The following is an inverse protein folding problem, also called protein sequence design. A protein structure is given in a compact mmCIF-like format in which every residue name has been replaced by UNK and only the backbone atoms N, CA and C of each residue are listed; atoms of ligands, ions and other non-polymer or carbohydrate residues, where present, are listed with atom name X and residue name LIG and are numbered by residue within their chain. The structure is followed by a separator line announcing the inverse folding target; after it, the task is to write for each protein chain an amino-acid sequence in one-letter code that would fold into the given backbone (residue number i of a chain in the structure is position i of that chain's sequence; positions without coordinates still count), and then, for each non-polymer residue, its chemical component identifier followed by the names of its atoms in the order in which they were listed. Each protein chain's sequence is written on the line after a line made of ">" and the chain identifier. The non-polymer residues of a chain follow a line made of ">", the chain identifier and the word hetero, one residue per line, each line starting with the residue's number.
data_IF_419615045686
#
_entry.id   IF_419615045686
#
_cell.length_a   1.000
_cell.length_b   1.000
_cell.length_c   1.000
_cell.angle_alpha   90.00
_cell.angle_beta   90.00
_cell.angle_gamma   90.00
#
_symmetry.space_group_name_H-M   'P 1'
#
loop_
_entity.id
_entity.type
_entity.pdbx_description
1 polymer ?
#
# COMPACT_ATOMS: atom_id res chain seq x y z
N UNK A 1 -20.94 -18.28 -24.25
CA UNK A 1 -19.90 -19.41 -23.22
C UNK A 1 -18.69 -18.08 -23.43
N UNK A 2 -18.50 -17.72 -22.70
CA UNK A 2 -16.86 -17.01 -22.45
C UNK A 2 -15.84 -17.68 -22.46
N UNK A 3 -14.71 -18.19 -22.62
CA UNK A 3 -13.93 -18.65 -22.05
C UNK A 3 -13.12 -17.62 -21.33
N UNK A 4 -13.05 -17.68 -19.64
CA UNK A 4 -12.62 -17.19 -18.35
C UNK A 4 -10.70 -17.81 -18.84
N UNK A 5 -10.24 -16.18 -19.44
CA UNK A 5 -8.91 -16.06 -19.77
C UNK A 5 -8.02 -16.14 -18.12
N UNK A 6 -7.68 -17.79 -17.77
CA UNK A 6 -7.01 -17.73 -16.89
C UNK A 6 -6.35 -16.43 -16.63
N UNK A 7 -6.26 -15.40 -15.74
CA UNK A 7 -5.00 -14.82 -15.27
C UNK A 7 -3.81 -15.72 -14.72
N UNK A 8 -2.39 -15.57 -15.38
CA UNK A 8 -1.61 -16.77 -14.15
C UNK A 8 -1.23 -16.11 -13.21
N UNK A 9 -1.49 -16.94 -12.06
CA UNK A 9 -0.44 -16.66 -11.03
C UNK A 9 1.33 -16.71 -10.77
N UNK A 10 1.94 -16.20 -10.24
CA UNK A 10 2.85 -16.45 -10.05
C UNK A 10 3.63 -16.95 -8.55
N UNK A 11 4.49 -18.11 -8.60
CA UNK A 11 4.84 -18.57 -7.43
C UNK A 11 6.47 -18.49 -7.67
N UNK A 12 6.40 -18.70 -6.13
CA UNK A 12 7.97 -18.59 -5.99
C UNK A 12 8.83 -19.62 -4.61
N UNK A 13 9.63 -19.99 -4.38
CA UNK A 13 9.96 -20.69 -2.97
C UNK A 13 11.29 -20.47 -2.85
N UNK A 14 10.95 -19.92 -1.61
CA UNK A 14 12.35 -19.77 -0.97
C UNK A 14 12.56 -20.86 0.55
N UNK A 15 12.98 -21.71 0.21
CA UNK A 15 13.72 -23.06 1.36
C UNK A 15 15.10 -22.31 2.53
N UNK A 16 14.46 -22.21 3.72
CA UNK A 16 14.99 -22.07 5.23
C UNK A 16 14.70 -22.77 5.89
N UNK A 17 16.15 -23.48 6.47
CA UNK A 17 16.67 -23.79 7.65
C UNK A 17 15.13 -23.92 8.54
N UNK A 18 13.98 -23.59 9.06
CA UNK A 18 13.49 -23.16 9.85
C UNK A 18 11.82 -23.19 9.20
N UNK A 19 11.73 -22.97 7.64
CA UNK A 19 10.28 -22.82 7.15
C UNK A 19 10.60 -22.94 5.44
N UNK A 20 9.52 -23.25 5.03
CA UNK A 20 9.54 -23.32 3.47
C UNK A 20 8.41 -21.56 3.50
N UNK A 21 8.90 -20.81 2.51
CA UNK A 21 7.87 -19.89 2.36
C UNK A 21 7.54 -19.80 0.12
N UNK A 22 6.20 -20.17 0.49
CA UNK A 22 5.84 -19.83 -1.19
C UNK A 22 5.10 -18.96 -1.05
N UNK A 23 5.67 -17.99 -1.77
CA UNK A 23 5.31 -16.51 -2.37
C UNK A 23 4.04 -16.40 -3.61
N UNK A 24 3.14 -16.61 -3.41
CA UNK A 24 2.48 -16.22 -4.44
C UNK A 24 1.41 -15.00 -4.88
N UNK A 25 1.71 -14.17 -5.74
CA UNK A 25 1.34 -13.18 -6.51
C UNK A 25 0.14 -13.70 -7.84
N UNK A 26 -0.55 -12.62 -8.17
CA UNK A 26 -2.15 -12.78 -8.75
C UNK A 26 -3.23 -12.49 -8.46
N UNK A 27 -4.24 -13.29 -8.89
CA UNK A 27 -5.51 -13.27 -8.61
C UNK A 27 -5.97 -14.42 -8.26
N UNK A 28 -6.03 -15.66 -7.42
CA UNK A 28 -6.45 -16.91 -6.75
C UNK A 28 -7.69 -16.99 -7.07
N UNK A 29 -8.30 -16.82 -7.97
CA UNK A 29 -9.75 -17.02 -8.96
C UNK A 29 -9.98 -18.77 -8.74
N UNK A 30 -10.70 -19.82 -9.21
CA UNK A 30 -10.82 -20.76 -9.50
C UNK A 30 -9.48 -21.23 -10.17
N UNK A 31 -9.37 -20.73 -11.12
CA UNK A 31 -8.64 -21.50 -11.92
C UNK A 31 -6.64 -20.90 -11.42
N UNK A 32 -6.62 -19.78 -11.11
CA UNK A 32 -5.13 -19.82 -9.81
C UNK A 32 -4.85 -20.39 -9.29
N UNK A 33 -5.97 -21.01 -8.13
CA UNK A 33 -6.28 -21.67 -7.15
C UNK A 33 -5.82 -23.00 -7.91
N UNK A 34 -6.77 -23.79 -8.56
CA UNK A 34 -5.73 -25.20 -9.53
C UNK A 34 -4.46 -25.22 -10.10
N UNK A 35 -3.99 -23.95 -10.23
CA UNK A 35 -2.67 -24.07 -10.45
C UNK A 35 -2.05 -23.82 -9.68
N UNK A 36 -2.26 -22.85 -8.45
CA UNK A 36 -1.43 -23.40 -6.94
C UNK A 36 -1.32 -24.90 -6.27
N UNK A 37 -2.62 -25.37 -6.82
CA UNK A 37 -2.90 -26.60 -5.89
C UNK A 37 -2.01 -27.69 -6.54
N UNK A 38 -1.82 -27.55 -8.08
CA UNK A 38 -0.38 -29.01 -8.68
C UNK A 38 0.48 -28.57 -8.18
N UNK A 39 1.14 -27.25 -7.90
CA UNK A 39 2.65 -26.58 -7.36
C UNK A 39 2.34 -27.03 -6.26
N UNK A 40 2.01 -27.14 -5.15
CA UNK A 40 2.04 -27.49 -3.95
C UNK A 40 1.91 -28.78 -3.84
N UNK A 41 1.41 -29.50 -4.59
CA UNK A 41 1.42 -31.10 -4.33
C UNK A 41 2.80 -31.62 -5.20
N UNK A 42 3.37 -31.22 -5.78
CA UNK A 42 4.92 -31.27 -6.42
C UNK A 42 5.72 -30.37 -4.92
N UNK A 43 5.94 -29.24 -4.41
CA UNK A 43 6.00 -29.02 -3.44
C UNK A 43 6.11 -30.11 -2.22
N UNK A 44 5.25 -30.84 -1.69
CA UNK A 44 5.04 -31.84 -0.29
C UNK A 44 6.02 -32.25 -0.63
N UNK A 45 6.98 -32.68 -1.71
CA UNK A 45 8.11 -33.97 -0.77
C UNK A 45 9.40 -33.10 -0.36
N UNK A 46 9.45 -31.57 -0.05
CA UNK A 46 9.94 -30.80 0.02
C UNK A 46 9.80 -30.52 1.56
N UNK A 47 8.94 -31.02 2.37
CA UNK A 47 8.64 -31.02 3.81
C UNK A 47 9.17 -31.98 4.55
N UNK A 48 9.86 -32.34 4.16
CA UNK A 48 11.10 -33.37 4.84
C UNK A 48 12.36 -33.22 5.95
N UNK A 49 12.47 -31.51 5.90
CA UNK A 49 13.37 -31.55 6.94
C UNK A 49 12.80 -29.92 7.55
N UNK A 50 11.35 -28.85 7.15
CA UNK A 50 10.95 -28.13 7.90
C UNK A 50 9.32 -28.17 8.31
N UNK A 51 9.93 -28.24 9.51
CA UNK A 51 8.52 -28.04 10.65
C UNK A 51 7.24 -27.08 10.45
N UNK A 52 7.85 -26.58 9.49
CA UNK A 52 6.56 -25.09 9.15
C UNK A 52 6.64 -24.51 7.36
N UNK A 53 5.28 -24.34 7.02
CA UNK A 53 5.33 -24.23 5.62
C UNK A 53 4.11 -22.64 5.88
N UNK A 54 4.99 -21.61 5.07
CA UNK A 54 4.29 -20.68 4.88
C UNK A 54 3.54 -20.47 3.79
N UNK A 55 2.36 -19.54 3.29
CA UNK A 55 1.85 -19.00 2.25
C UNK A 55 1.94 -17.61 2.31
N UNK A 56 2.48 -16.69 1.46
CA UNK A 56 2.12 -15.97 1.67
C UNK A 56 2.10 -15.10 0.45
N UNK A 57 0.83 -14.43 0.74
CA UNK A 57 0.06 -14.17 -0.23
C UNK A 57 -0.47 -12.02 -0.59
N UNK A 58 0.69 -11.92 0.19
CA UNK A 58 1.28 -10.33 0.13
C UNK A 58 0.91 -10.01 -1.03
N UNK A 59 1.56 -10.70 -2.39
CA UNK A 59 0.86 -9.89 -3.68
C UNK A 59 -0.36 -10.81 -4.38
N UNK A 60 -1.16 -11.28 -3.40
CA UNK A 60 -2.25 -11.30 -3.88
C UNK A 60 -3.29 -10.60 -4.53
N UNK A 61 -4.06 -10.23 -5.32
CA UNK A 61 -4.74 -8.93 -5.38
C UNK A 61 -6.46 -9.59 -5.76
N UNK A 62 -6.86 -10.81 -5.22
CA UNK A 62 -8.13 -11.49 -5.15
C UNK A 62 -7.72 -12.37 -4.53
N UNK A 63 -8.79 -12.87 -3.37
CA UNK A 63 -8.90 -14.40 -2.83
C UNK A 63 -10.48 -14.84 -3.00
N UNK A 64 -10.33 -16.19 -3.74
CA UNK A 64 -11.30 -16.60 -4.08
C UNK A 64 -12.37 -17.65 -3.45
N UNK A 65 -12.96 -18.11 -3.41
CA UNK A 65 -13.69 -19.16 -2.10
C UNK A 65 -13.02 -20.30 -2.69
N UNK A 66 -12.35 -20.73 -3.61
CA UNK A 66 -11.26 -22.13 -4.11
C UNK A 66 -10.23 -21.95 -3.44
N UNK A 67 -9.54 -20.65 -3.32
CA UNK A 67 -8.50 -20.63 -2.26
C UNK A 67 -8.48 -20.48 -0.69
N UNK A 68 -9.78 -20.35 -0.24
CA UNK A 68 -9.80 -20.33 1.18
C UNK A 68 -10.00 -22.16 1.38
N UNK A 69 -10.74 -23.22 0.57
CA UNK A 69 -10.70 -24.93 0.26
C UNK A 69 -9.07 -25.27 0.30
N UNK A 70 -8.58 -24.22 -0.76
CA UNK A 70 -7.09 -25.16 -0.84
C UNK A 70 -6.30 -24.92 0.65
N UNK A 71 -6.29 -23.55 1.15
CA UNK A 71 -6.04 -23.05 2.53
C UNK A 71 -5.99 -24.08 3.62
N UNK A 72 -6.72 -24.52 3.44
CA UNK A 72 -7.44 -25.37 4.70
C UNK A 72 -7.07 -26.86 3.90
N UNK A 73 -7.23 -27.24 2.88
CA UNK A 73 -6.76 -28.65 2.21
C UNK A 73 -5.07 -28.66 3.01
N UNK A 74 -4.25 -27.43 2.68
CA UNK A 74 -2.63 -27.39 2.65
C UNK A 74 -2.64 -27.72 4.20
N UNK A 75 -3.67 -26.89 5.34
CA UNK A 75 -3.31 -27.15 6.95
C UNK A 75 -3.53 -28.61 6.73
N UNK A 76 -4.38 -29.19 6.76
CA UNK A 76 -4.72 -30.59 7.27
C UNK A 76 -3.42 -31.17 6.60
N UNK A 77 -2.59 -30.92 5.34
CA UNK A 77 -2.04 -32.11 4.93
C UNK A 77 -0.42 -31.77 5.81
N UNK A 78 -0.40 -30.69 5.79
CA UNK A 78 0.86 -30.09 6.70
C UNK A 78 0.64 -30.64 8.22
N UNK A 79 -0.57 -30.23 8.81
CA UNK A 79 -0.90 -31.22 10.21
C UNK A 79 -0.30 -32.55 10.59
N UNK A 80 -0.96 -33.04 9.46
CA UNK A 80 -0.98 -34.63 9.21
C UNK A 80 0.53 -35.48 9.03
N UNK A 81 1.44 -34.32 8.88
CA UNK A 81 3.16 -34.59 8.39
C UNK A 81 3.66 -34.02 9.89
N UNK A 82 3.02 -33.67 10.97
CA UNK A 82 3.65 -32.93 12.16
C UNK A 82 3.89 -31.51 12.04
N UNK A 83 3.68 -30.82 10.88
CA UNK A 83 4.51 -29.47 10.82
C UNK A 83 2.88 -28.48 11.02
N UNK A 84 3.38 -27.15 10.45
CA UNK A 84 2.62 -25.94 10.75
C UNK A 84 3.01 -25.11 9.81
N UNK A 85 1.21 -24.82 9.67
CA UNK A 85 0.79 -23.91 8.44
C UNK A 85 0.83 -22.68 8.80
N UNK A 86 1.33 -21.95 8.13
CA UNK A 86 1.33 -19.96 7.96
C UNK A 86 0.69 -19.46 7.20
N UNK A 87 -0.39 -18.74 7.28
CA UNK A 87 -0.79 -17.86 6.16
C UNK A 87 -0.51 -16.23 6.07
N UNK A 88 0.33 -15.66 5.30
CA UNK A 88 0.66 -14.47 5.68
C UNK A 88 0.05 -13.58 4.02
N UNK A 89 0.00 -11.95 4.75
CA UNK A 89 -0.32 -10.93 3.54
C UNK A 89 -1.66 -11.01 3.20
N UNK A 90 -2.69 -11.44 3.78
CA UNK A 90 -4.10 -11.32 3.35
C UNK A 90 -4.71 -11.28 4.94
N UNK A 91 -6.09 -9.91 4.18
CA UNK A 91 -6.88 -10.44 5.48
C UNK A 91 -7.95 -10.77 5.05
N UNK A 92 -8.37 -11.73 5.11
CA UNK A 92 -9.90 -12.74 4.76
C UNK A 92 -10.58 -13.08 5.97
N UNK A 93 -12.24 -13.00 6.11
CA UNK A 93 -13.05 -13.29 6.93
C UNK A 93 -12.91 -14.57 7.29
N UNK A 94 -13.12 -15.73 6.30
CA UNK A 94 -13.03 -16.46 5.64
C UNK A 94 -11.87 -17.38 6.64
N UNK A 95 -10.86 -17.24 6.38
CA UNK A 95 -9.21 -17.66 6.55
C UNK A 95 -9.33 -17.43 8.34
N UNK A 96 -9.62 -15.72 8.81
CA UNK A 96 -9.92 -15.78 9.77
C UNK A 96 -10.49 -16.97 10.97
N UNK A 97 -11.76 -17.33 10.66
CA UNK A 97 -12.67 -18.29 11.37
C UNK A 97 -12.24 -19.41 11.18
N UNK A 98 -11.49 -20.16 10.00
CA UNK A 98 -10.59 -21.29 9.84
C UNK A 98 -9.43 -21.26 11.13
N UNK A 99 -9.01 -20.40 11.64
CA UNK A 99 -8.02 -20.14 12.25
C UNK A 99 -8.68 -20.36 13.95
N UNK A 100 -10.08 -19.45 14.06
CA UNK A 100 -10.55 -19.73 15.34
C UNK A 100 -11.26 -21.31 15.45
N UNK A 101 -11.69 -21.95 14.45
CA UNK A 101 -12.19 -22.93 14.70
C UNK A 101 -11.02 -24.55 14.95
N UNK A 102 -9.61 -23.73 14.90
CA UNK A 102 -8.80 -24.96 14.98
C UNK A 102 -8.02 -25.64 13.81
N UNK A 103 -8.81 -25.23 12.54
CA UNK A 103 -8.64 -25.55 11.02
C UNK A 103 -7.25 -25.16 10.81
N UNK A 104 -6.86 -24.12 11.03
CA UNK A 104 -5.58 -23.27 11.27
C UNK A 104 -4.62 -23.05 12.38
N UNK A 105 -3.82 -24.11 12.99
CA UNK A 105 -2.87 -23.57 13.86
C UNK A 105 -2.01 -22.39 13.89
N UNK A 106 -1.83 -21.74 13.07
CA UNK A 106 -1.40 -20.42 12.83
C UNK A 106 -1.58 -19.26 11.98
N UNK A 107 -2.30 -18.88 12.12
CA UNK A 107 -2.76 -17.30 11.23
C UNK A 107 -2.06 -16.24 11.69
N UNK A 108 -0.72 -15.27 10.78
CA UNK A 108 -0.48 -14.23 10.84
C UNK A 108 -0.84 -13.89 9.70
N UNK A 109 -2.73 -13.09 10.41
CA UNK A 109 -2.86 -11.82 9.31
C UNK A 109 -2.31 -10.86 9.73
N UNK A 110 -0.97 -10.73 8.57
CA UNK A 110 -0.15 -9.58 8.72
C UNK A 110 -1.27 -8.87 7.90
N UNK A 111 -1.62 -7.58 8.70
CA UNK A 111 -1.97 -6.34 7.66
C UNK A 111 -0.40 -6.45 6.20
N UNK A 112 -0.33 -7.09 5.67
CA UNK A 112 0.80 -7.07 4.63
C UNK A 112 2.62 -6.44 5.82
N UNK A 113 2.32 -6.93 6.66
CA UNK A 113 3.77 -7.63 6.81
C UNK A 113 5.10 -6.64 7.22
N UNK A 114 5.96 -7.32 8.46
CA UNK A 114 6.86 -7.43 8.42
C UNK A 114 7.79 -8.82 7.56
N UNK A 115 9.18 -8.43 7.51
CA UNK A 115 10.67 -8.33 8.16
C UNK A 115 11.59 -8.04 6.86
N UNK A 116 11.95 -7.10 6.83
CA UNK A 116 12.98 -5.88 6.69
C UNK A 116 12.37 -4.86 8.36
N UNK A 117 13.85 -4.54 8.89
CA UNK A 117 13.06 -3.23 9.53
C UNK A 117 12.65 -2.51 9.03
N UNK A 118 12.85 -2.29 7.71
CA UNK A 118 12.26 -1.24 6.93
C UNK A 118 10.60 -1.43 6.78
N UNK A 119 10.09 -2.82 6.93
CA UNK A 119 8.54 -3.21 6.80
C UNK A 119 7.76 -2.97 7.86
N UNK A 120 8.29 -2.41 9.02
CA UNK A 120 7.36 -2.16 10.57
C UNK A 120 7.68 -0.85 9.91
N UNK A 121 8.59 -0.22 9.59
CA UNK A 121 8.72 1.24 9.58
C UNK A 121 7.88 1.65 8.25
N UNK A 122 8.15 1.20 7.30
CA UNK A 122 6.95 1.12 5.92
C UNK A 122 5.52 1.38 6.60
N UNK A 123 5.13 0.15 7.19
CA UNK A 123 3.54 0.29 7.97
C UNK A 123 3.15 1.02 9.09
N UNK A 124 4.40 1.40 9.96
CA UNK A 124 4.13 2.85 10.92
C UNK A 124 4.53 4.01 10.09
N UNK A 125 4.85 3.88 9.36
CA UNK A 125 4.77 5.69 8.20
C UNK A 125 3.85 5.62 7.40
N UNK A 126 3.21 4.78 6.70
CA UNK A 126 1.98 4.93 6.71
C UNK A 126 0.48 4.63 7.55
N UNK A 127 0.93 4.29 8.70
CA UNK A 127 -0.08 5.02 9.36
C UNK A 127 0.32 6.23 10.08
N UNK A 128 1.58 6.83 10.71
CA UNK A 128 1.98 7.87 10.61
C UNK A 128 0.97 9.52 9.49
N UNK A 129 1.80 8.90 8.64
CA UNK A 129 1.01 9.58 7.38
C UNK A 129 -0.59 9.93 7.92
N UNK A 130 -0.98 8.36 7.53
CA UNK A 130 -3.11 8.68 7.73
C UNK A 130 -3.02 9.50 8.83
N UNK A 131 -2.51 9.49 9.75
CA UNK A 131 -2.95 10.26 11.00
C UNK A 131 -2.40 11.68 10.78
N UNK A 132 -1.50 12.11 9.81
CA UNK A 132 -0.76 13.65 9.61
C UNK A 132 -2.31 14.25 8.64
N UNK A 133 -2.48 13.10 7.82
CA UNK A 133 -3.87 13.42 6.68
C UNK A 133 -4.91 14.06 7.49
N UNK A 134 -5.52 13.01 8.18
CA UNK A 134 -6.66 13.58 9.18
C UNK A 134 -6.44 14.89 10.54
N UNK A 135 -5.32 14.47 10.71
CA UNK A 135 -4.89 16.14 11.42
C UNK A 135 -4.96 16.95 10.38
N UNK A 136 -3.71 17.21 9.41
CA UNK A 136 -3.84 18.27 8.72
C UNK A 136 -5.12 18.60 7.87
N UNK A 137 -6.41 17.82 7.48
CA UNK A 137 -8.10 17.93 7.01
C UNK A 137 -8.38 18.74 8.15
N UNK A 138 -8.02 18.38 9.44
CA UNK A 138 -8.47 18.71 10.26
C UNK A 138 -8.51 20.45 10.73
N UNK A 139 -7.11 20.83 10.89
CA UNK A 139 -6.66 22.21 11.05
C UNK A 139 -6.77 22.94 10.22
N UNK A 140 -6.61 22.94 9.14
CA UNK A 140 -6.92 23.43 8.08
C UNK A 140 -8.68 23.75 7.75
N UNK A 141 -9.08 22.59 7.58
CA UNK A 141 -10.39 22.75 7.69
C UNK A 141 -10.54 22.40 5.86
N UNK A 142 -9.25 21.55 5.18
CA UNK A 142 -9.48 21.71 3.62
C UNK A 142 -10.53 20.50 3.75
N UNK A 143 -11.33 20.46 2.36
CA UNK A 143 -12.52 19.20 2.15
C UNK A 143 -11.57 18.08 1.45
N UNK A 144 -10.33 18.33 0.92
CA UNK A 144 -9.72 16.96 0.60
C UNK A 144 -8.62 17.29 0.62
N UNK A 145 -7.47 15.52 0.68
CA UNK A 145 -6.22 15.62 0.90
C UNK A 145 -6.20 13.91 0.52
N UNK A 146 -5.01 14.01 0.33
CA UNK A 146 -4.28 12.57 0.31
C UNK A 146 -3.17 12.68 0.78
N UNK A 147 -2.25 11.65 0.95
CA UNK A 147 -0.51 11.13 1.39
C UNK A 147 -0.93 9.86 1.04
N UNK A 148 0.45 10.26 0.11
CA UNK A 148 1.05 9.54 -0.46
C UNK A 148 2.86 8.90 -0.42
N UNK A 149 2.92 7.53 -0.04
CA UNK A 149 4.20 6.67 0.47
C UNK A 149 5.26 6.32 -0.98
N UNK A 150 6.37 6.47 -0.70
CA UNK A 150 7.55 6.56 -1.76
C UNK A 150 7.59 5.12 -1.50
N UNK A 151 7.34 4.43 -2.68
CA UNK A 151 7.84 3.07 -2.73
C UNK A 151 9.53 2.78 -3.26
N UNK A 152 10.37 2.38 -2.08
CA UNK A 152 12.04 2.80 -2.63
C UNK A 152 12.19 1.41 -3.71
N UNK A 153 11.74 0.78 -4.40
CA UNK A 153 11.72 -0.23 -5.48
C UNK A 153 11.34 0.20 -6.87
N UNK A 154 10.83 1.12 -6.82
CA UNK A 154 10.18 1.86 -7.67
C UNK A 154 10.70 3.41 -7.86
N UNK A 155 11.35 4.35 -6.55
CA UNK A 155 11.09 5.65 -6.59
C UNK A 155 9.80 6.53 -7.26
N UNK A 156 8.58 5.61 -6.99
CA UNK A 156 7.68 6.24 -7.00
C UNK A 156 6.61 6.79 -5.76
N UNK A 157 5.94 8.18 -5.94
CA UNK A 157 4.83 8.19 -4.86
C UNK A 157 3.69 7.65 -5.01
N UNK A 158 3.27 6.82 -4.00
CA UNK A 158 1.67 6.02 -4.33
C UNK A 158 1.18 6.35 -3.17
N UNK A 159 -0.06 6.98 -3.30
CA UNK A 159 -1.50 7.34 -2.94
C UNK A 159 -2.25 5.80 -1.43
N UNK A 160 -1.63 6.05 -0.43
CA UNK A 160 -2.00 5.32 0.62
C UNK A 160 -3.12 5.44 1.44
N UNK A 161 -3.30 7.28 1.39
CA UNK A 161 -4.87 7.54 1.74
C UNK A 161 -5.50 8.56 1.13
N UNK A 162 -6.49 8.71 1.44
CA UNK A 162 -7.32 10.04 0.72
C UNK A 162 -8.67 10.08 0.98
N UNK A 163 -9.29 11.32 0.88
CA UNK A 163 -10.12 11.90 1.41
C UNK A 163 -10.72 12.89 0.26
N UNK A 164 -12.05 12.44 -0.06
CA UNK A 164 -12.46 13.52 -0.79
C UNK A 164 -12.48 13.73 -2.14
N UNK A 165 -11.31 12.96 -2.92
CA UNK A 165 -11.37 12.40 -4.48
C UNK A 165 -12.30 11.26 -5.23
N UNK A 166 -12.18 11.13 -6.45
CA UNK A 166 -13.30 10.25 -7.18
C UNK A 166 -12.54 9.43 -8.34
N UNK A 167 -12.43 8.49 -9.09
CA UNK A 167 -11.72 7.68 -9.51
C UNK A 167 -10.89 8.09 -10.15
N UNK A 168 -11.29 9.02 -10.96
CA UNK A 168 -10.44 9.72 -12.61
C UNK A 168 -9.29 10.41 -11.65
N UNK A 169 -8.97 11.06 -10.60
CA UNK A 169 -8.25 11.69 -9.68
C UNK A 169 -7.20 10.74 -9.36
N UNK A 170 -7.59 9.62 -8.25
CA UNK A 170 -7.57 8.31 -8.00
C UNK A 170 -6.12 7.32 -9.08
N UNK A 171 -6.61 7.42 -10.07
CA UNK A 171 -6.05 6.71 -11.09
C UNK A 171 -5.28 7.15 -12.09
N UNK A 172 -4.92 8.58 -11.95
CA UNK A 172 -3.92 9.73 -12.61
C UNK A 172 -2.76 9.78 -11.84
N UNK A 173 -2.79 10.04 -10.18
CA UNK A 173 -2.06 10.43 -9.28
C UNK A 173 -1.74 8.69 -8.39
N UNK A 174 -2.22 7.66 -8.84
CA UNK A 174 -1.92 6.52 -8.61
C UNK A 174 -0.27 6.09 -7.64
N UNK A 175 0.91 6.18 -8.87
CA UNK A 175 1.56 6.19 -9.57
C UNK A 175 2.45 7.94 -9.26
N UNK A 176 2.88 8.62 -8.77
CA UNK A 176 3.70 9.92 -9.37
C UNK A 176 5.32 9.75 -9.25
N UNK A 177 5.98 9.26 -10.25
CA UNK A 177 7.53 9.71 -10.48
C UNK A 177 8.20 10.48 -9.96
N UNK A 178 9.59 10.50 -8.68
CA UNK A 178 9.87 11.68 -8.26
C UNK A 178 10.45 12.72 -8.89
N UNK A 179 11.18 11.93 -9.70
CA UNK A 179 12.04 12.92 -10.88
C UNK A 179 10.51 12.85 -12.16
N UNK A 180 9.39 13.04 -12.27
CA UNK A 180 8.24 13.27 -12.96
C UNK A 180 7.71 14.36 -13.13
N UNK A 181 7.69 15.37 -14.30
CA UNK A 181 7.34 16.67 -14.18
C UNK A 181 6.05 16.96 -14.60
N UNK A 182 5.46 17.65 -13.63
CA UNK A 182 4.08 18.54 -13.74
C UNK A 182 3.51 18.11 -12.35
N UNK A 183 3.62 17.57 -11.09
CA UNK A 183 2.90 17.53 -9.79
C UNK A 183 3.41 17.99 -9.12
N UNK A 184 2.84 18.65 -7.74
CA UNK A 184 3.14 19.96 -6.72
C UNK A 184 3.35 19.21 -5.59
N UNK A 185 2.98 17.22 -5.89
CA UNK A 185 4.10 16.30 -4.73
C UNK A 185 5.24 15.91 -5.06
N UNK A 186 5.21 15.22 -6.62
CA UNK A 186 6.64 15.64 -7.15
C UNK A 186 8.07 16.83 -6.94
N UNK A 187 6.64 18.24 -7.18
CA UNK A 187 8.27 19.28 -6.96
C UNK A 187 8.43 19.21 -5.60
N UNK A 188 7.37 19.18 -4.57
CA UNK A 188 7.89 19.26 -3.24
C UNK A 188 9.10 17.97 -3.07
N UNK A 189 8.89 16.62 -3.09
CA UNK A 189 9.98 15.86 -2.69
C UNK A 189 11.03 15.60 -3.46
N UNK A 190 11.45 16.17 -4.69
CA UNK A 190 12.14 16.71 -5.84
C UNK A 190 12.98 17.70 -4.70
N UNK A 191 12.72 18.87 -4.64
CA UNK A 191 13.68 19.83 -3.25
C UNK A 191 12.88 19.27 -2.02
N UNK A 192 12.60 18.62 -1.69
CA UNK A 192 12.42 18.12 0.17
C UNK A 192 11.93 19.09 0.51
N UNK A 193 11.35 20.66 0.18
CA UNK A 193 10.65 20.96 0.80
C UNK A 193 9.03 21.72 0.17
N UNK A 194 8.10 22.04 1.12
CA UNK A 194 6.92 22.50 1.18
C UNK A 194 6.65 23.34 -0.32
N UNK A 195 5.70 22.97 -0.85
CA UNK A 195 5.26 23.73 -2.09
C UNK A 195 3.48 24.20 -2.26
N UNK A 196 3.40 25.26 -2.18
CA UNK A 196 2.11 25.71 -1.89
C UNK A 196 2.06 26.38 -3.30
N UNK A 197 0.76 25.92 -4.06
CA UNK A 197 -0.07 26.39 -5.31
C UNK A 197 -1.29 26.99 -4.37
N UNK A 198 -1.36 28.35 -4.89
CA UNK A 198 -2.48 29.02 -4.81
C UNK A 198 -3.48 29.26 -5.69
N UNK A 199 -3.46 28.85 -7.27
CA UNK A 199 -4.46 28.60 -7.79
C UNK A 199 -3.97 27.77 -8.97
N UNK A 200 -4.44 26.63 -9.00
CA UNK A 200 -3.86 25.31 -10.12
C UNK A 200 -3.94 26.03 -11.67
N UNK A 201 -4.84 26.31 -11.95
CA UNK A 201 -5.12 27.38 -13.36
C UNK A 201 -4.50 28.07 -13.41
N UNK A 202 -3.41 29.01 -12.61
CA UNK A 202 -2.21 30.46 -13.16
C UNK A 202 -1.50 29.29 -12.65
N UNK A 203 -0.99 28.46 -12.15
CA UNK A 203 0.32 27.56 -11.63
C UNK A 203 1.29 27.61 -12.72
N UNK A 204 2.52 27.62 -12.91
CA UNK A 204 3.04 27.19 -14.38
C UNK A 204 3.46 25.74 -13.81
N UNK A 205 3.33 25.23 -12.71
CA UNK A 205 2.87 23.74 -13.09
C UNK A 205 2.43 22.90 -13.37
N UNK A 206 1.03 23.61 -13.72
CA UNK A 206 -0.61 22.80 -14.32
C UNK A 206 -1.00 23.45 -15.40
N UNK A 207 -0.60 24.92 -15.34
CA UNK A 207 -0.80 25.12 -17.07
C UNK A 207 -0.76 24.44 -18.06
N UNK A 208 -1.47 23.72 -18.85
CA UNK A 208 -1.32 22.91 -20.16
C UNK A 208 -0.45 21.98 -19.93
N UNK A 209 -0.33 21.24 -18.62
CA UNK A 209 -0.03 19.88 -18.31
C UNK A 209 -1.42 19.41 -17.84
N UNK A 210 -1.54 17.18 -18.28
CA UNK A 210 -2.36 16.36 -17.77
C UNK A 210 -2.82 16.51 -16.61
N UNK A 211 -1.98 17.21 -15.54
CA UNK A 211 -2.20 17.01 -14.04
C UNK A 211 -2.83 18.03 -13.89
N UNK A 212 -3.08 18.97 -14.23
CA UNK A 212 -3.70 20.38 -14.19
C UNK A 212 -5.20 19.96 -14.92
N UNK A 213 -5.37 19.60 -15.79
CA UNK A 213 -6.98 18.72 -16.09
C UNK A 213 -7.31 18.32 -15.22
N UNK A 214 -7.04 17.44 -14.68
CA UNK A 214 -7.32 16.16 -13.69
C UNK A 214 -7.17 16.67 -12.57
N UNK A 215 -6.89 17.91 -12.08
CA UNK A 215 -7.18 18.39 -10.96
C UNK A 215 -7.97 19.42 -11.19
N UNK A 216 -8.11 20.08 -12.41
CA UNK A 216 -9.46 20.73 -12.30
C UNK A 216 -11.02 19.96 -12.38
N UNK A 217 -10.84 18.89 -13.21
CA UNK A 217 -11.81 17.80 -12.91
C UNK A 217 -12.07 17.15 -11.73
N UNK A 218 -11.15 17.22 -10.94
CA UNK A 218 -11.37 17.28 -9.39
C UNK A 218 -12.02 17.69 -8.51
N UNK A 219 -12.40 19.12 -9.33
CA UNK A 219 -12.56 20.41 -8.37
C UNK A 219 -11.88 20.54 -7.59
N UNK A 220 -10.64 21.31 -8.05
CA UNK A 220 -9.08 21.17 -7.30
C UNK A 220 -8.58 22.74 -7.72
N UNK A 221 -8.61 23.73 -6.75
CA UNK A 221 -8.32 24.84 -7.12
C UNK A 221 -6.64 25.31 -6.36
N UNK A 222 -6.59 24.73 -5.07
CA UNK A 222 -5.14 25.41 -4.34
C UNK A 222 -4.63 24.36 -3.95
N UNK A 223 -3.60 24.00 -3.60
CA UNK A 223 -2.63 22.34 -3.24
C UNK A 223 -1.87 23.21 -2.17
N UNK A 224 -2.08 22.59 -0.87
CA UNK A 224 -0.42 22.22 -0.22
C UNK A 224 0.20 21.46 -0.14
N UNK A 225 1.48 20.85 -0.53
CA UNK A 225 2.11 19.89 -0.57
C UNK A 225 3.49 19.83 0.07
N UNK A 226 3.60 18.74 1.38
CA UNK A 226 4.50 18.58 2.25
C UNK A 226 5.67 17.37 2.07
N UNK A 227 6.68 17.33 1.87
CA UNK A 227 6.94 16.31 2.21
C UNK A 227 7.08 16.09 3.72
N UNK A 228 7.14 14.31 4.27
CA UNK A 228 7.68 14.07 5.41
C UNK A 228 8.62 13.08 5.38
N UNK A 229 9.05 13.34 6.50
CA UNK A 229 11.03 12.70 6.31
C UNK A 229 11.08 12.16 7.35
N UNK A 230 12.08 10.57 7.32
CA UNK A 230 12.51 10.16 8.69
C UNK A 230 13.75 11.40 9.50
N UNK A 231 13.90 11.08 10.71
CA UNK A 231 14.78 12.10 11.50
C UNK A 231 16.17 12.21 11.05
N UNK A 232 16.35 10.99 9.94
CA UNK A 232 17.68 10.84 9.37
C UNK A 232 17.68 11.95 8.12
N UNK A 233 16.43 12.18 7.63
CA UNK A 233 16.79 13.17 6.53
C UNK A 233 16.06 12.26 5.26
N UNK A 234 15.75 11.20 5.06
CA UNK A 234 15.15 10.14 4.61
C UNK A 234 13.98 10.41 4.07
N UNK A 235 13.35 10.79 2.54
CA UNK A 235 11.70 10.79 2.51
C UNK A 235 11.07 9.59 2.43
N UNK A 236 9.99 9.99 3.52
CA UNK A 236 8.89 8.69 3.52
C UNK A 236 7.97 8.74 2.71
N UNK A 237 7.85 9.95 2.78
CA UNK A 237 6.35 10.40 1.58
C UNK A 237 5.87 11.48 1.47
N UNK A 238 4.72 11.75 0.94
CA UNK A 238 4.20 13.50 1.21
C UNK A 238 2.46 13.46 1.26
N UNK A 239 2.55 14.51 2.14
CA UNK A 239 1.28 15.25 2.82
C UNK A 239 0.76 16.34 1.90
N UNK A 240 -0.40 16.20 0.97
CA UNK A 240 -1.32 17.06 0.94
C UNK A 240 -2.38 17.26 0.63
N UNK A 241 -2.77 18.57 1.11
CA UNK A 241 -4.36 18.92 1.16
C UNK A 241 -4.84 19.59 -0.12
N UNK A 242 -5.59 20.06 0.31
CA UNK A 242 -6.10 20.33 -1.52
C UNK A 242 -7.91 21.33 -1.09
N UNK A 243 -7.91 22.46 -1.47
CA UNK A 243 -9.30 23.32 -1.86
C UNK A 243 -9.87 23.12 -3.13
N UNK A 244 -11.24 23.20 -3.23
CA UNK A 244 -12.22 23.87 -4.05
C UNK A 244 -11.63 24.97 -4.96
N UNK A 245 -11.38 25.99 -3.87
CA UNK A 245 -11.10 27.74 -4.48
C UNK A 245 -9.47 28.19 -4.35
N UNK A 246 -9.08 28.96 -4.66
CA UNK A 246 -7.77 29.60 -4.70
C UNK A 246 -7.20 30.38 -3.96
N UNK A 247 -6.27 29.63 -3.03
CA UNK A 247 -6.51 29.69 -1.83
C UNK A 247 -5.06 30.65 -1.16
N UNK A 248 -4.87 31.44 -0.65
CA UNK A 248 -3.28 32.10 0.01
C UNK A 248 -3.65 31.54 1.23
N UNK A 249 -2.55 30.49 1.21
CA UNK A 249 -1.63 30.03 2.14
C UNK A 249 -1.59 30.44 3.35
N UNK A 250 -1.85 31.49 4.56
CA UNK A 250 -1.42 32.27 4.99
C UNK A 250 -0.22 31.84 5.97
N UNK A 251 0.27 32.69 7.27
CA UNK A 251 1.57 32.08 7.78
C UNK A 251 1.24 31.29 8.55
N UNK A 252 0.13 31.32 9.48
CA UNK A 252 -0.67 30.33 10.32
C UNK A 252 -0.88 28.94 9.77
N UNK A 253 -1.45 29.17 8.91
CA UNK A 253 -2.23 27.89 8.00
C UNK A 253 -0.72 27.28 7.89
N UNK A 254 0.00 27.24 7.31
CA UNK A 254 1.50 26.98 6.91
C UNK A 254 2.10 26.78 8.31
N UNK A 255 1.88 27.39 9.47
CA UNK A 255 2.97 26.92 10.83
C UNK A 255 2.24 25.63 11.34
N UNK A 256 0.71 25.64 10.93
CA UNK A 256 -0.14 24.65 11.10
C UNK A 256 -0.01 23.41 10.40
N UNK A 257 0.46 23.55 9.22
CA UNK A 257 0.65 22.20 8.39
C UNK A 257 1.99 21.46 8.74
N UNK A 258 3.36 22.66 9.01
CA UNK A 258 4.17 22.69 9.54
C UNK A 258 4.51 21.81 10.36
N UNK A 259 3.56 21.82 12.05
CA UNK A 259 3.41 21.50 13.23
C UNK A 259 3.54 19.75 12.88
N UNK A 260 1.56 19.61 11.77
CA UNK A 260 1.80 18.57 11.81
C UNK A 260 2.62 17.35 10.94
N UNK A 261 3.82 18.13 10.12
CA UNK A 261 4.27 17.13 9.22
C UNK A 261 5.64 17.01 10.77
N UNK A 262 6.10 18.28 11.30
CA UNK A 262 7.29 18.12 12.22
C UNK A 262 6.73 17.03 13.13
N UNK A 263 5.55 16.59 13.39
CA UNK A 263 5.32 16.02 14.32
C UNK A 263 5.10 14.21 13.57
N UNK A 264 5.02 14.08 12.50
CA UNK A 264 5.18 12.86 11.55
C UNK A 264 6.54 12.69 11.32
N UNK A 265 7.19 13.69 11.23
CA UNK A 265 8.89 13.37 10.81
C UNK A 265 9.06 12.51 12.41
N UNK A 266 9.15 13.09 13.31
CA UNK A 266 9.45 12.34 14.61
C UNK A 266 8.86 10.83 14.45
N UNK A 267 8.09 10.49 13.93
CA UNK A 267 7.52 9.46 13.99
C UNK A 267 7.74 8.33 13.38
N UNK A 268 8.25 9.25 12.11
CA UNK A 268 8.53 8.20 11.25
C UNK A 268 9.85 7.57 11.34
N UNK A 269 10.36 6.23 10.48
CA UNK A 269 11.34 5.13 10.59
C UNK A 269 12.34 5.51 9.58
#
# INVERSE_FOLDING_TARGET
>A
MQSLSASPIETSVVARPERTVVHVAGQLDHGGTMTLMKQLSDLSSLSAHSHRLVLDFSRVSFLGFAAVELVEVVAEQVRAAGGQLEVWGVDDPRLRALHLNGGLRVLRIAETTGVSSSHTDVERNEVVLRQALATALRVTGAPMGNVQFLDPASDALRISAQRGFHHPFLSFFRSVEVAGHGSACGAAAQRQRPVFVEDVRASPLFVGTAAGDVLDDAGVRSVASLPVMTPGGELVGMLSVHRAEPTVWAAEARRELGYVVQAADRLAR
#
